data_IF_347738849475
#
_entry.id   IF_347738849475
#
_cell.length_a   1.000
_cell.length_b   1.000
_cell.length_c   1.000
_cell.angle_alpha   90.00
_cell.angle_beta   90.00
_cell.angle_gamma   90.00
#
_symmetry.space_group_name_H-M   'P 1'
#
loop_
_entity.id
_entity.type
_entity.pdbx_description
1 polymer ?
#
# COMPACT_ATOMS: atom_id res chain seq x y z
N UNK A 1 1.70 1.97 -4.05
CA UNK A 1 2.86 1.85 -2.54
C UNK A 1 3.14 1.98 -1.71
N UNK A 2 2.76 1.36 -0.90
CA UNK A 2 3.15 1.65 0.53
C UNK A 2 3.42 2.61 0.91
N UNK A 3 4.64 2.86 1.22
CA UNK A 3 5.18 4.16 0.83
C UNK A 3 4.60 6.10 0.47
N UNK A 4 3.10 5.37 0.13
CA UNK A 4 2.37 6.91 -0.18
C UNK A 4 1.22 6.68 0.47
N UNK A 5 0.83 5.87 1.15
CA UNK A 5 -0.19 5.19 2.08
C UNK A 5 -0.46 6.95 2.42
N UNK A 6 -0.50 7.32 3.58
CA UNK A 6 -0.88 8.58 3.98
C UNK A 6 -0.63 9.40 2.98
N UNK A 7 -0.44 9.98 2.02
CA UNK A 7 -0.85 10.89 1.11
C UNK A 7 -1.56 10.32 0.10
N UNK A 8 -2.06 8.84 -0.28
CA UNK A 8 -3.58 8.40 -0.67
C UNK A 8 -4.45 8.81 0.43
N UNK A 9 -4.23 8.08 1.35
CA UNK A 9 -5.79 8.78 2.47
C UNK A 9 -5.94 9.94 2.66
N UNK A 10 -4.76 10.79 2.75
CA UNK A 10 -5.37 12.15 2.68
C UNK A 10 -6.10 12.70 1.41
N UNK A 11 -5.35 12.25 0.08
CA UNK A 11 -6.50 12.60 -1.31
C UNK A 11 -7.57 11.72 -0.76
N UNK A 12 -7.93 11.02 -0.73
CA UNK A 12 -9.40 10.18 -0.10
C UNK A 12 -10.07 10.88 0.85
N UNK A 13 -9.86 11.96 1.73
CA UNK A 13 -10.58 12.43 3.03
C UNK A 13 -11.30 13.42 1.91
N UNK A 14 -11.30 13.91 1.03
CA UNK A 14 -11.78 14.97 0.00
C UNK A 14 -12.95 14.68 -1.53
N UNK A 15 -12.69 12.60 -1.43
CA UNK A 15 -13.80 11.94 -2.30
C UNK A 15 -14.88 11.53 -1.58
N UNK A 16 -16.14 11.89 -2.24
CA UNK A 16 -17.50 11.59 -1.81
C UNK A 16 -17.68 9.89 -2.25
N UNK A 17 -18.12 9.08 -2.00
CA UNK A 17 -18.62 7.79 -2.61
C UNK A 17 -20.04 7.77 -2.22
N UNK A 18 -21.25 7.83 -3.32
CA UNK A 18 -22.24 7.35 -3.50
C UNK A 18 -22.90 5.81 -3.81
N UNK A 19 -23.69 5.57 -3.17
CA UNK A 19 -24.73 4.05 -3.93
C UNK A 19 -25.82 4.60 -4.93
N UNK A 20 -26.06 3.85 -6.09
CA UNK A 20 -27.05 4.34 -6.72
C UNK A 20 -28.41 2.69 -5.78
N UNK A 21 -29.69 3.14 -5.73
CA UNK A 21 -30.42 2.51 -5.15
C UNK A 21 -30.75 1.19 -5.97
N UNK A 22 -30.58 0.11 -5.45
CA UNK A 22 -30.43 -1.30 -6.14
C UNK A 22 -28.98 -1.72 -5.49
N UNK A 23 -27.68 -1.23 -4.99
CA UNK A 23 -26.87 -1.81 -4.83
C UNK A 23 -25.44 -2.24 -5.54
N UNK A 24 -26.03 -2.27 -7.02
CA UNK A 24 -25.20 -2.68 -8.21
C UNK A 24 -24.56 -1.69 -8.80
N UNK A 25 -24.20 -0.23 -8.36
CA UNK A 25 -23.34 0.88 -8.63
C UNK A 25 -23.02 1.75 -7.66
N UNK A 26 -22.01 1.80 -7.62
CA UNK A 26 -20.80 2.89 -6.65
C UNK A 26 -19.95 4.10 -7.71
N UNK A 27 -20.40 5.12 -6.92
CA UNK A 27 -19.67 6.17 -7.70
C UNK A 27 -18.94 7.32 -6.90
N UNK A 28 -17.73 7.28 -7.34
CA UNK A 28 -17.34 8.20 -6.41
C UNK A 28 -16.85 9.77 -7.05
N UNK A 29 -16.75 10.77 -6.61
CA UNK A 29 -16.99 12.00 -6.75
C UNK A 29 -15.78 12.55 -6.05
N UNK A 30 -14.82 12.96 -7.03
CA UNK A 30 -13.63 13.26 -6.87
C UNK A 30 -13.13 15.19 -7.32
N UNK A 31 -12.49 15.73 -6.11
CA UNK A 31 -12.83 17.30 -6.56
C UNK A 31 -12.18 17.62 -7.81
N UNK A 32 -13.01 18.40 -8.74
CA UNK A 32 -12.89 19.21 -10.38
C UNK A 32 -10.99 19.50 -9.94
N UNK A 33 -10.60 20.59 -9.17
CA UNK A 33 -9.55 20.77 -8.79
C UNK A 33 -8.13 20.02 -8.72
N UNK A 34 -8.04 19.71 -7.58
CA UNK A 34 -7.22 18.74 -7.18
C UNK A 34 -7.14 17.20 -7.50
N UNK A 35 -8.00 17.23 -7.81
CA UNK A 35 -8.27 15.43 -8.25
C UNK A 35 -7.99 15.33 -9.76
N UNK A 36 -8.00 16.03 -10.36
CA UNK A 36 -8.19 15.84 -11.96
C UNK A 36 -6.90 15.20 -12.47
N UNK A 37 -5.41 15.92 -12.38
CA UNK A 37 -4.39 14.92 -12.14
C UNK A 37 -4.56 13.17 -12.17
N UNK A 38 -5.10 12.67 -10.72
CA UNK A 38 -5.15 11.54 -10.34
C UNK A 38 -6.52 10.63 -11.31
N UNK A 39 -7.14 11.24 -11.73
CA UNK A 39 -8.42 10.49 -12.36
C UNK A 39 -7.84 10.60 -13.86
N UNK A 40 -6.93 11.64 -14.46
CA UNK A 40 -6.62 10.92 -16.05
C UNK A 40 -5.79 9.93 -15.98
N UNK A 41 -4.77 9.88 -14.35
CA UNK A 41 -3.95 9.08 -14.26
C UNK A 41 -4.84 7.43 -14.31
N UNK A 42 -5.83 7.38 -13.33
CA UNK A 42 -6.50 6.02 -12.70
C UNK A 42 -7.62 6.10 -14.15
N UNK A 43 -7.84 6.78 -15.28
CA UNK A 43 -8.21 6.42 -16.24
C UNK A 43 -7.36 5.84 -17.47
N UNK A 44 -6.11 6.29 -17.63
CA UNK A 44 -4.89 5.84 -18.32
C UNK A 44 -4.50 4.35 -18.07
N UNK A 45 -4.15 3.70 -16.82
CA UNK A 45 -4.34 2.95 -15.91
C UNK A 45 -5.51 1.74 -16.10
N UNK A 46 -6.95 2.15 -16.03
CA UNK A 46 -7.66 0.85 -16.07
C UNK A 46 -7.68 0.80 -17.56
N UNK A 47 -7.36 1.82 -18.82
CA UNK A 47 -7.32 1.40 -20.07
C UNK A 47 -6.19 0.56 -20.31
N UNK A 48 -5.11 0.88 -19.96
CA UNK A 48 -3.74 0.20 -20.35
C UNK A 48 -4.19 -1.47 -19.50
N UNK A 49 -4.64 -1.66 -18.09
CA UNK A 49 -4.25 -2.64 -17.80
C UNK A 49 -5.78 -4.05 -18.05
N UNK A 50 -7.00 -3.50 -19.00
CA UNK A 50 -7.43 -4.14 -19.79
C UNK A 50 -6.89 -4.32 -21.28
N UNK A 51 -6.17 -3.58 -21.74
CA UNK A 51 -5.38 -4.20 -23.02
C UNK A 51 -4.52 -5.06 -22.64
N UNK A 52 -4.20 -4.88 -21.75
CA UNK A 52 -2.59 -5.79 -21.00
C UNK A 52 -3.58 -7.52 -20.90
N UNK A 53 -4.55 -7.36 -20.25
CA UNK A 53 -5.31 -8.59 -19.74
C UNK A 53 -5.74 -9.06 -21.72
N UNK A 54 -6.32 -8.45 -22.76
CA UNK A 54 -6.90 -9.00 -23.61
C UNK A 54 -5.15 -8.95 -24.15
N UNK A 55 -4.52 -8.81 -24.31
CA UNK A 55 -2.77 -8.97 -24.93
C UNK A 55 -2.69 -10.35 -24.35
N UNK A 56 -2.76 -10.89 -22.70
CA UNK A 56 -2.06 -11.59 -22.28
C UNK A 56 -3.38 -12.92 -22.52
N UNK A 57 -4.68 -12.58 -22.98
CA UNK A 57 -5.59 -13.67 -23.44
C UNK A 57 -5.00 -13.87 -24.69
N UNK A 58 -4.96 -13.05 -25.83
CA UNK A 58 -4.32 -13.34 -27.12
C UNK A 58 -2.81 -14.38 -27.19
N UNK A 59 -2.22 -13.86 -26.28
CA UNK A 59 -0.96 -14.49 -26.44
C UNK A 59 -0.22 -15.21 -25.10
N UNK A 60 -0.78 -15.01 -24.15
CA UNK A 60 -0.25 -15.90 -23.03
C UNK A 60 0.85 -15.15 -22.14
N UNK A 61 1.03 -14.06 -22.90
CA UNK A 61 2.63 -13.33 -22.96
C UNK A 61 2.29 -12.07 -21.97
N UNK A 62 3.27 -11.56 -21.12
CA UNK A 62 3.04 -10.32 -19.93
C UNK A 62 3.64 -9.01 -20.34
N UNK A 63 4.33 -9.01 -21.62
CA UNK A 63 4.67 -7.76 -21.95
C UNK A 63 4.20 -6.59 -21.61
N UNK A 64 2.53 -6.52 -22.24
CA UNK A 64 1.82 -5.73 -22.27
C UNK A 64 1.18 -4.80 -20.42
N UNK A 65 1.65 -5.95 -19.52
CA UNK A 65 1.59 -5.33 -18.23
C UNK A 65 2.67 -4.79 -17.94
N UNK A 66 3.87 -4.98 -18.63
CA UNK A 66 5.02 -4.34 -18.01
C UNK A 66 5.08 -2.96 -18.69
N UNK A 67 4.73 -2.84 -20.06
CA UNK A 67 4.42 -1.50 -20.37
C UNK A 67 3.34 -0.80 -19.78
N UNK A 68 1.95 -1.60 -19.42
CA UNK A 68 1.30 -0.61 -18.54
C UNK A 68 2.00 0.32 -17.07
N UNK A 69 2.68 -0.05 -16.40
CA UNK A 69 3.43 0.69 -15.66
C UNK A 69 3.65 1.57 -15.57
N UNK A 70 3.74 2.07 -17.39
CA UNK A 70 3.78 3.72 -18.17
C UNK A 70 2.43 4.31 -17.77
N UNK A 71 1.59 3.81 -18.38
CA UNK A 71 0.43 4.41 -18.03
C UNK A 71 -0.15 4.70 -16.25
N UNK A 72 0.18 3.92 -15.35
CA UNK A 72 0.33 3.93 -14.18
C UNK A 72 -0.83 2.76 -13.47
N UNK A 73 -0.83 1.32 -14.40
CA UNK A 73 -0.99 0.17 -13.68
C UNK A 73 0.08 -0.06 -12.66
N UNK A 74 -0.63 -0.63 -11.37
CA UNK A 74 0.82 -0.89 -10.31
C UNK A 74 -0.01 -2.21 -9.47
N UNK A 75 0.71 -2.69 -8.45
CA UNK A 75 0.23 -4.07 -7.71
C UNK A 75 -1.22 -3.40 -7.34
N UNK A 76 -1.16 -2.07 -6.43
CA UNK A 76 -2.70 -1.81 -5.74
C UNK A 76 -3.89 -1.54 -6.66
N UNK A 77 -3.68 -1.15 -8.04
CA UNK A 77 -4.58 -1.11 -9.14
C UNK A 77 -5.34 -2.38 -9.31
N UNK A 78 -4.37 -2.99 -9.52
CA UNK A 78 -4.66 -4.72 -10.24
C UNK A 78 -5.15 -5.45 -8.49
N UNK A 79 -4.88 -5.41 -7.55
CA UNK A 79 -5.00 -5.85 -6.57
C UNK A 79 -6.91 -5.38 -5.94
N UNK A 80 -7.22 -4.41 -6.63
CA UNK A 80 -8.65 -3.77 -6.11
C UNK A 80 -8.85 -3.74 -7.61
N UNK A 81 -8.98 -3.67 -8.63
CA UNK A 81 -9.56 -4.73 -9.85
C UNK A 81 -9.61 -6.50 -9.32
N UNK A 82 -9.30 -7.07 -9.07
CA UNK A 82 -9.13 -8.55 -7.90
C UNK A 82 -9.92 -8.60 -7.34
N UNK A 83 -10.48 -7.46 -6.12
CA UNK A 83 -11.22 -7.43 -5.38
C UNK A 83 -12.50 -7.21 -5.80
N UNK A 84 -12.61 -5.93 -6.81
CA UNK A 84 -13.81 -5.71 -7.52
C UNK A 84 -15.05 -6.88 -8.10
N UNK A 85 -13.92 -7.58 -8.82
CA UNK A 85 -14.41 -8.93 -9.51
C UNK A 85 -14.64 -9.79 -8.98
N UNK A 86 -13.74 -10.49 -8.21
CA UNK A 86 -13.98 -11.52 -7.01
C UNK A 86 -15.34 -11.50 -6.85
N UNK A 87 -16.06 -12.59 -6.67
CA UNK A 87 -17.52 -12.84 -6.21
C UNK A 87 -18.36 -12.76 -6.75
N UNK A 88 -18.00 -12.03 -8.33
CA UNK A 88 -19.26 -11.03 -9.03
C UNK A 88 -19.10 -11.57 -10.75
N UNK A 89 -19.92 -11.23 -11.59
CA UNK A 89 -20.46 -11.78 -12.67
C UNK A 89 -19.04 -11.25 -13.45
N UNK A 90 -18.78 -9.76 -12.98
CA UNK A 90 -17.73 -8.89 -13.21
C UNK A 90 -18.21 -7.24 -13.43
N UNK A 91 -17.38 -6.46 -13.90
CA UNK A 91 -16.80 -5.43 -12.85
C UNK A 91 -16.80 -4.50 -14.09
N UNK A 92 -17.76 -3.17 -14.10
CA UNK A 92 -17.34 -2.25 -15.22
C UNK A 92 -17.15 -1.09 -14.75
N UNK A 93 -16.35 -0.58 -14.93
CA UNK A 93 -16.19 0.93 -14.70
C UNK A 93 -15.98 2.07 -15.31
N UNK A 94 -16.12 3.51 -15.75
CA UNK A 94 -16.10 4.23 -16.32
C UNK A 94 -15.70 5.10 -15.55
N UNK A 95 -15.02 6.48 -16.28
CA UNK A 95 -14.72 7.88 -15.72
C UNK A 95 -15.34 8.88 -16.41
N UNK A 96 -15.90 9.75 -15.57
CA UNK A 96 -16.43 10.87 -16.19
C UNK A 96 -16.20 11.76 -15.67
N UNK A 97 -16.09 13.47 -17.23
CA UNK A 97 -15.66 14.55 -16.51
C UNK A 97 -16.51 15.84 -16.06
N UNK A 98 -16.48 16.06 -15.20
CA UNK A 98 -17.31 17.35 -14.82
C UNK A 98 -17.56 18.10 -15.78
N UNK A 99 -18.82 18.50 -16.75
CA UNK A 99 -19.41 18.79 -17.89
C UNK A 99 -18.64 20.94 -17.77
N UNK A 100 -18.26 20.97 -16.82
CA UNK A 100 -17.59 22.76 -16.52
C UNK A 100 -16.51 22.54 -16.56
N UNK A 101 -15.97 21.54 -16.02
CA UNK A 101 -14.11 21.32 -16.54
C UNK A 101 -13.44 20.92 -17.69
N UNK A 102 -14.61 19.98 -18.51
CA UNK A 102 -14.18 19.54 -20.22
C UNK A 102 -13.60 18.32 -19.90
N UNK A 103 -13.12 17.75 -21.01
CA UNK A 103 -12.56 16.25 -21.11
C UNK A 103 -10.74 16.68 -21.26
N UNK A 104 -10.19 16.35 -20.06
CA UNK A 104 -8.36 16.42 -20.22
C UNK A 104 -8.08 15.93 -21.68
N UNK A 105 -7.10 15.93 -22.09
CA UNK A 105 -6.60 16.20 -23.18
C UNK A 105 -5.59 14.55 -23.42
N UNK A 106 -6.06 13.64 -24.24
CA UNK A 106 -5.70 12.51 -24.69
C UNK A 106 -6.82 11.13 -24.01
N UNK A 107 -8.13 12.23 -23.49
CA UNK A 107 -8.99 11.04 -22.54
C UNK A 107 -10.73 11.28 -23.23
N UNK A 108 -10.47 12.13 -24.54
CA UNK A 108 -11.71 11.92 -25.27
C UNK A 108 -11.62 10.45 -26.21
N UNK A 109 -10.32 10.11 -26.20
CA UNK A 109 -10.96 8.84 -27.49
C UNK A 109 -10.94 7.79 -26.38
N UNK A 110 -10.80 7.86 -25.33
CA UNK A 110 -11.30 6.25 -24.29
C UNK A 110 -12.50 6.75 -23.89
N UNK A 111 -13.40 6.93 -23.81
CA UNK A 111 -14.71 7.21 -23.59
C UNK A 111 -15.93 5.68 -22.68
N UNK A 112 -15.29 4.59 -23.41
CA UNK A 112 -16.01 3.65 -22.90
C UNK A 112 -15.65 3.00 -21.73
N UNK A 113 -16.56 2.63 -20.70
CA UNK A 113 -16.30 1.55 -19.55
C UNK A 113 -15.91 0.56 -19.40
N UNK A 114 -14.34 0.34 -19.08
CA UNK A 114 -13.63 -0.67 -19.45
C UNK A 114 -14.85 -1.99 -18.32
N UNK A 115 -14.49 -3.46 -18.64
CA UNK A 115 -15.06 -4.19 -18.02
C UNK A 115 -14.39 -5.26 -17.70
N UNK A 116 -14.19 -5.69 -16.62
CA UNK A 116 -13.05 -6.68 -16.10
C UNK A 116 -14.03 -8.46 -15.78
N UNK A 117 -13.88 -9.36 -15.94
CA UNK A 117 -14.74 -10.54 -16.19
C UNK A 117 -13.93 -11.52 -14.89
N UNK A 118 -14.79 -12.24 -14.74
CA UNK A 118 -14.28 -13.84 -13.63
C UNK A 118 -12.62 -13.99 -14.60
N UNK A 119 -12.75 -14.35 -15.95
CA UNK A 119 -11.81 -14.67 -16.64
C UNK A 119 -10.59 -14.49 -16.29
N UNK A 120 -10.78 -12.70 -16.70
CA UNK A 120 -9.68 -11.90 -16.35
C UNK A 120 -8.48 -11.97 -14.70
N UNK A 121 -9.21 -12.76 -13.62
CA UNK A 121 -8.47 -12.77 -12.60
C UNK A 121 -6.99 -13.33 -12.54
N UNK A 122 -6.90 -14.57 -13.06
CA UNK A 122 -5.94 -15.40 -13.28
C UNK A 122 -4.13 -14.15 -13.84
N UNK A 123 -4.50 -13.63 -14.64
CA UNK A 123 -3.94 -12.29 -15.49
C UNK A 123 -3.06 -11.10 -14.66
N UNK A 124 -4.59 -10.96 -13.67
CA UNK A 124 -4.65 -9.88 -12.52
C UNK A 124 -3.33 -9.74 -11.51
N UNK A 125 -3.64 -11.70 -11.01
CA UNK A 125 -3.42 -11.74 -10.09
C UNK A 125 -1.87 -11.97 -10.24
N UNK A 126 -1.59 -12.96 -11.40
CA UNK A 126 -0.17 -12.60 -12.04
C UNK A 126 0.50 -11.40 -12.13
N UNK A 127 -0.15 -10.70 -12.88
CA UNK A 127 0.14 -9.02 -12.48
C UNK A 127 0.81 -8.88 -11.13
N UNK A 128 0.06 -8.60 -10.75
CA UNK A 128 0.04 -8.43 -9.25
C UNK A 128 1.27 -8.97 -8.21
N UNK A 129 1.16 -9.93 -8.52
CA UNK A 129 2.79 -11.12 -8.10
C UNK A 129 3.88 -10.76 -8.65
N UNK A 130 3.54 -10.16 -10.02
CA UNK A 130 4.99 -9.97 -10.62
C UNK A 130 5.51 -8.46 -10.63
N UNK A 131 4.75 -7.11 -10.05
CA UNK A 131 4.87 -6.09 -9.70
C UNK A 131 5.25 -5.98 -8.44
N UNK A 132 5.04 -7.16 -7.65
CA UNK A 132 5.75 -6.88 -5.99
C UNK A 132 6.42 -6.91 -6.18
N UNK A 133 6.84 -8.18 -7.22
CA UNK A 133 8.51 -9.01 -7.45
C UNK A 133 9.79 -8.11 -7.89
N UNK A 134 9.04 -7.10 -8.82
CA UNK A 134 9.39 -6.05 -9.75
C UNK A 134 9.68 -4.96 -8.64
N UNK A 135 9.20 -4.80 -7.67
CA UNK A 135 9.20 -3.59 -7.12
C UNK A 135 10.52 -2.89 -6.38
N UNK A 136 11.09 -1.70 -6.80
CA UNK A 136 12.69 -1.49 -6.84
C UNK A 136 12.87 -1.11 -4.97
N UNK A 137 14.12 -2.01 -5.05
CA UNK A 137 14.86 -1.37 -3.68
C UNK A 137 15.02 0.19 -3.84
N UNK A 138 14.74 1.58 -2.68
CA UNK A 138 15.14 2.45 -2.60
C UNK A 138 15.87 2.80 -1.56
N UNK A 139 16.74 3.26 -2.10
CA UNK A 139 17.44 4.08 -0.69
C UNK A 139 16.88 4.95 0.33
N UNK A 140 16.98 4.70 1.66
CA UNK A 140 16.02 5.55 2.81
C UNK A 140 17.03 5.66 3.69
N UNK A 141 16.60 6.84 4.64
CA UNK A 141 17.30 6.73 6.13
C UNK A 141 16.35 7.13 7.24
N UNK A 142 16.25 5.73 7.36
CA UNK A 142 15.03 5.43 8.60
C UNK A 142 15.57 6.09 10.03
N UNK A 143 14.13 6.26 10.80
CA UNK A 143 14.41 6.35 12.01
C UNK A 143 13.72 5.32 12.89
N UNK A 144 13.70 5.17 13.71
CA UNK A 144 12.94 3.97 14.89
C UNK A 144 13.55 3.23 15.93
N UNK A 145 12.27 2.80 16.61
CA UNK A 145 12.74 1.99 18.24
C UNK A 145 13.12 0.68 17.86
N UNK A 146 14.33 0.05 18.60
CA UNK A 146 14.72 -1.47 18.43
C UNK A 146 13.30 -2.01 19.20
N UNK A 147 12.35 -3.02 18.76
CA UNK A 147 11.24 -3.47 19.43
C UNK A 147 11.59 -4.96 19.36
N UNK A 148 13.25 -5.65 18.86
CA UNK A 148 12.68 -7.29 18.77
C UNK A 148 14.51 -7.14 18.57
N UNK A 149 15.23 -8.17 18.98
CA UNK A 149 16.45 -8.68 18.07
C UNK A 149 16.58 -10.18 18.79
N UNK A 150 17.56 -10.74 17.67
CA UNK A 150 17.49 -12.37 17.71
C UNK A 150 19.08 -12.26 17.01
N UNK A 151 19.85 -13.12 17.39
CA UNK A 151 21.03 -13.50 17.13
C UNK A 151 21.38 -15.04 17.55
N UNK A 152 21.98 -16.00 16.99
CA UNK A 152 21.75 -17.31 16.98
C UNK A 152 23.14 -17.71 18.45
N UNK A 153 24.22 -16.61 18.30
CA UNK A 153 25.52 -16.60 18.97
C UNK A 153 26.22 -15.78 19.42
N UNK A 154 26.61 -15.62 19.99
CA UNK A 154 27.57 -14.66 20.87
C UNK A 154 28.82 -13.54 19.78
N UNK A 155 28.74 -14.37 18.61
CA UNK A 155 29.51 -13.52 17.57
C UNK A 155 28.59 -13.51 16.29
N UNK A 156 29.03 -13.01 15.54
CA UNK A 156 28.11 -12.76 13.85
C UNK A 156 27.23 -12.02 14.06
N UNK A 157 26.56 -12.09 12.52
CA UNK A 157 25.20 -11.35 12.28
C UNK A 157 24.53 -11.50 13.35
N UNK A 158 23.34 -10.29 13.62
CA UNK A 158 22.07 -9.91 14.13
C UNK A 158 20.78 -9.18 13.21
N UNK A 159 19.75 -10.09 13.67
CA UNK A 159 18.82 -9.78 13.22
C UNK A 159 18.07 -8.42 14.09
N UNK A 160 17.26 -7.50 13.33
CA UNK A 160 16.87 -6.69 14.61
C UNK A 160 15.53 -6.05 14.14
N UNK A 161 14.28 -6.24 14.24
CA UNK A 161 13.17 -5.54 13.87
C UNK A 161 13.35 -4.21 14.70
N UNK A 162 12.47 -3.23 13.41
CA UNK A 162 12.82 -1.64 14.28
C UNK A 162 10.89 -1.67 13.72
N UNK A 163 10.62 -0.79 14.77
CA UNK A 163 9.33 0.26 14.31
C UNK A 163 9.59 1.40 14.21
N UNK A 164 9.25 1.99 12.79
CA UNK A 164 9.66 2.96 12.37
C UNK A 164 8.99 3.93 13.04
N UNK A 165 9.87 5.61 12.89
CA UNK A 165 9.18 6.53 13.14
C UNK A 165 8.82 7.80 12.44
N UNK A 166 10.06 7.74 11.68
CA UNK A 166 10.75 8.71 9.79
C UNK A 166 11.44 7.46 9.18
N UNK A 167 11.14 8.35 7.97
CA UNK A 167 11.76 8.08 6.88
C UNK A 167 11.41 6.71 5.59
N UNK A 168 9.62 6.24 6.29
CA UNK A 168 9.59 5.55 5.39
C UNK A 168 8.07 5.15 6.12
N UNK A 169 6.93 5.57 5.48
CA UNK A 169 5.42 5.14 5.48
C UNK A 169 5.31 4.08 5.84
N UNK A 170 6.34 2.70 6.96
CA UNK A 170 6.16 1.80 7.00
C UNK A 170 5.84 1.14 8.49
N UNK A 171 5.11 0.30 9.10
CA UNK A 171 5.31 0.19 10.71
C UNK A 171 6.38 -0.19 11.68
N UNK A 172 6.76 -1.46 10.44
CA UNK A 172 7.91 -2.38 10.97
C UNK A 172 8.81 -2.32 9.85
N UNK A 173 10.22 -2.32 10.26
CA UNK A 173 11.24 -2.93 8.99
C UNK A 173 11.59 -4.08 10.14
N UNK A 174 12.64 -5.12 9.13
CA UNK A 174 13.79 -6.46 9.38
C UNK A 174 14.63 -5.78 9.09
N UNK A 175 15.75 -6.04 9.81
CA UNK A 175 16.69 -5.59 9.51
C UNK A 175 18.16 -6.95 9.64
N UNK A 176 19.04 -6.99 8.94
CA UNK A 176 20.44 -7.89 9.30
C UNK A 176 21.18 -6.75 9.56
N UNK A 177 21.92 -6.68 10.95
CA UNK A 177 23.17 -5.67 11.23
C UNK A 177 24.45 -7.02 11.07
N UNK A 178 25.38 -6.54 10.91
CA UNK A 178 26.63 -7.12 11.71
C UNK A 178 26.41 -7.08 12.68
N UNK A 179 28.09 -7.52 13.65
CA UNK A 179 28.32 -7.09 15.10
C UNK A 179 28.06 -5.91 15.61
N UNK A 180 29.00 -5.37 14.98
CA UNK A 180 29.11 -3.83 15.71
C UNK A 180 27.70 -2.95 15.65
N UNK A 181 27.29 -2.78 15.05
CA UNK A 181 26.15 -2.60 14.50
C UNK A 181 24.83 -3.18 15.18
N UNK A 182 24.89 -4.20 15.36
CA UNK A 182 23.81 -5.14 16.30
C UNK A 182 23.97 -4.78 17.88
N UNK A 183 25.52 -4.40 18.26
CA UNK A 183 25.86 -3.89 19.60
C UNK A 183 25.48 -2.92 20.19
N UNK A 184 25.00 -1.36 18.84
CA UNK A 184 24.85 -0.50 19.39
C UNK A 184 23.13 -0.45 19.23
N UNK A 185 22.44 -1.21 18.17
CA UNK A 185 21.39 -1.18 18.28
C UNK A 185 20.56 -1.53 19.59
N UNK A 186 21.35 -2.92 20.17
CA UNK A 186 21.35 -2.96 21.72
C UNK A 186 21.26 -2.50 22.29
N UNK A 187 22.55 -1.40 22.93
CA UNK A 187 22.92 -0.11 23.60
C UNK A 187 21.82 0.79 23.47
N UNK A 188 21.31 0.90 22.56
CA UNK A 188 20.31 2.09 22.02
C UNK A 188 18.77 1.45 22.62
N UNK A 189 18.55 0.07 22.57
CA UNK A 189 17.63 -0.22 22.85
C UNK A 189 17.22 -0.29 24.70
N UNK A 190 18.12 -0.86 24.97
CA UNK A 190 18.51 -0.76 26.37
C UNK A 190 18.08 0.78 27.14
N UNK A 191 18.63 1.67 26.59
CA UNK A 191 18.26 2.83 27.01
C UNK A 191 17.27 4.12 26.62
N UNK A 192 16.53 2.98 25.87
CA UNK A 192 15.01 3.43 25.34
C UNK A 192 15.49 4.48 23.83
N UNK A 193 16.59 4.72 23.35
CA UNK A 193 16.82 5.45 22.29
C UNK A 193 16.83 4.77 21.05
N UNK A 194 16.08 5.51 20.10
CA UNK A 194 15.84 5.39 18.10
C UNK A 194 16.93 5.39 17.82
N UNK A 195 17.12 4.73 16.98
CA UNK A 195 18.02 4.48 16.03
C UNK A 195 18.13 5.10 14.80
N UNK A 196 19.08 5.66 14.13
CA UNK A 196 19.34 6.13 12.88
C UNK A 196 19.98 4.73 11.85
N UNK A 197 19.65 4.74 10.34
CA UNK A 197 19.95 3.51 10.12
C UNK A 197 19.83 4.18 8.56
N UNK A 198 20.76 3.71 7.69
CA UNK A 198 20.50 3.58 6.20
C UNK A 198 20.69 2.60 5.49
N UNK A 199 19.84 2.58 4.28
CA UNK A 199 20.19 1.44 3.63
C UNK A 199 18.60 1.07 2.25
N UNK A 200 18.57 0.31 2.04
CA UNK A 200 17.82 0.05 1.02
C UNK A 200 16.57 -0.81 1.20
N UNK A 201 15.56 -0.11 1.44
CA UNK A 201 13.87 -0.70 1.74
C UNK A 201 13.25 -1.35 0.43
N UNK A 202 13.38 -2.87 0.67
CA UNK A 202 12.75 -3.80 -0.25
C UNK A 202 11.70 -4.47 0.79
N UNK A 203 10.54 -4.95 -0.51
CA UNK A 203 8.91 -5.75 -0.06
C UNK A 203 9.45 -7.38 0.02
N UNK A 204 9.49 -7.78 0.53
CA UNK A 204 9.24 -9.36 0.55
C UNK A 204 7.54 -9.80 1.31
N UNK A 205 6.97 -10.10 0.20
CA UNK A 205 6.37 -11.16 1.32
C UNK A 205 5.22 -10.70 2.45
N UNK A 206 4.91 -9.47 1.78
CA UNK A 206 4.06 -8.74 2.95
C UNK A 206 4.86 -8.05 4.49
N UNK A 207 6.19 -8.45 4.19
CA UNK A 207 7.37 -7.84 5.30
C UNK A 207 8.12 -6.68 4.54
N UNK A 208 8.73 -5.76 5.27
CA UNK A 208 9.53 -4.99 4.71
C UNK A 208 11.20 -5.06 5.05
N UNK A 209 12.21 -5.12 4.36
CA UNK A 209 13.64 -5.61 4.74
C UNK A 209 14.42 -4.40 4.40
N UNK A 210 15.07 -3.95 5.59
CA UNK A 210 16.06 -2.85 4.82
C UNK A 210 17.61 -3.91 4.21
N UNK A 211 17.84 -4.17 3.99
CA UNK A 211 19.26 -4.68 2.94
C UNK A 211 20.23 -3.74 2.42
N UNK A 212 21.64 -3.90 2.69
CA UNK A 212 22.19 -3.10 2.99
C UNK A 212 22.64 -2.08 4.23
N UNK A 213 22.28 -2.56 4.92
CA UNK A 213 22.22 -1.65 6.36
C UNK A 213 23.19 -1.02 7.14
N UNK A 214 23.82 0.68 7.02
CA UNK A 214 24.76 0.92 7.26
C UNK A 214 24.36 2.22 8.41
N UNK A 215 25.53 3.15 9.02
CA UNK A 215 25.43 4.17 9.92
C UNK A 215 24.81 3.92 10.36
N UNK A 216 24.66 2.88 11.64
CA UNK A 216 23.43 3.07 13.06
C UNK A 216 24.16 3.31 13.64
N UNK A 217 23.18 4.30 14.09
CA UNK A 217 23.66 5.41 15.38
C UNK A 217 22.19 5.87 15.79
N UNK A 218 22.85 5.94 17.73
CA UNK A 218 21.68 6.43 18.49
C UNK A 218 21.28 7.58 18.18
N UNK A 219 20.21 7.87 18.18
CA UNK A 219 19.54 9.55 17.92
C UNK A 219 19.10 9.67 19.48
N UNK A 220 19.71 10.91 19.49
CA UNK A 220 19.16 11.77 21.56
C UNK A 220 18.01 12.24 20.51
N UNK A 221 17.03 12.12 20.86
CA UNK A 221 15.58 12.89 21.09
C UNK A 221 15.29 13.20 22.54
N UNK A 222 15.05 14.82 22.54
CA UNK A 222 15.12 15.29 23.73
C UNK A 222 12.87 14.33 24.06
N UNK A 223 12.50 14.12 25.09
CA UNK A 223 11.54 13.93 25.73
C UNK A 223 10.26 13.87 25.12
N UNK A 224 10.46 15.52 24.48
CA UNK A 224 9.44 16.23 24.13
C UNK A 224 8.89 15.99 22.30
N UNK A 225 10.23 15.69 21.77
CA UNK A 225 10.34 14.61 20.48
C UNK A 225 10.30 13.84 19.93
N UNK A 226 10.39 12.71 20.97
CA UNK A 226 9.98 11.10 21.45
C UNK A 226 8.12 11.41 21.68
N UNK A 227 7.79 12.28 22.52
CA UNK A 227 6.66 12.24 22.56
C UNK A 227 5.88 12.47 21.25
N UNK A 228 6.38 13.71 21.06
CA UNK A 228 5.67 13.87 19.28
C UNK A 228 6.00 13.18 18.34
N UNK A 229 6.64 12.10 18.79
CA UNK A 229 7.09 10.81 17.34
C UNK A 229 5.91 9.98 17.61
N UNK A 230 6.27 9.61 19.20
CA UNK A 230 5.09 8.46 19.81
C UNK A 230 3.83 9.07 19.36
N UNK A 231 3.49 9.92 20.08
CA UNK A 231 1.70 10.34 19.30
C UNK A 231 1.62 10.86 18.36
N UNK A 232 2.06 10.91 17.52
CA UNK A 232 2.43 11.14 15.88
C UNK A 232 1.98 9.14 15.38
N UNK A 233 2.61 8.55 15.86
CA UNK A 233 2.36 6.68 15.61
C UNK A 233 1.19 6.57 16.58
N UNK A 234 0.65 6.85 17.16
CA UNK A 234 -0.26 6.53 18.39
C UNK A 234 -1.41 6.60 17.49
N UNK A 235 -1.33 7.84 16.91
CA UNK A 235 -2.70 8.68 15.92
C UNK A 235 -2.50 7.68 14.66
N UNK A 236 -1.52 7.47 14.43
CA UNK A 236 -1.73 6.61 13.11
C UNK A 236 -1.99 4.73 13.45
N UNK A 237 -2.00 4.72 14.89
CA UNK A 237 -2.54 3.31 14.74
C UNK A 237 -3.52 3.29 14.83
N UNK A 238 -4.03 3.96 15.26
CA UNK A 238 -6.04 4.68 15.99
C UNK A 238 -6.59 5.27 14.55
N UNK A 239 -5.97 5.98 13.75
CA UNK A 239 -6.60 5.63 11.80
C UNK A 239 -6.72 4.48 11.54
N UNK A 240 -5.44 3.30 11.51
CA UNK A 240 -5.41 2.35 10.78
C UNK A 240 -6.40 1.68 11.38
N UNK A 241 -6.90 1.74 12.87
CA UNK A 241 -8.23 0.66 13.20
C UNK A 241 -9.07 0.81 13.08
N UNK A 242 -9.26 2.74 13.23
CA UNK A 242 -10.38 3.10 13.02
C UNK A 242 -11.60 2.76 11.37
N UNK A 243 -10.45 2.53 10.57
CA UNK A 243 -10.37 2.02 9.01
C UNK A 243 -11.18 0.39 9.31
N UNK A 244 -10.28 -0.41 10.16
CA UNK A 244 -10.38 -1.47 9.86
C UNK A 244 -12.16 -2.09 10.70
N UNK A 245 -12.15 -1.03 11.51
CA UNK A 245 -13.90 -1.25 12.39
C UNK A 245 -15.02 -0.86 11.53
N UNK A 246 -14.54 -0.19 10.65
CA UNK A 246 -15.98 0.56 9.56
C UNK A 246 -15.91 -0.53 8.50
N UNK A 247 -15.10 -1.44 8.52
CA UNK A 247 -15.70 -2.89 7.88
C UNK A 247 -15.62 -4.09 8.24
N UNK A 248 -16.07 -3.94 9.44
CA UNK A 248 -16.57 -5.09 10.80
C UNK A 248 -17.75 -4.69 11.35
N UNK A 249 -18.87 -4.39 10.92
CA UNK A 249 -20.02 -4.30 11.11
C UNK A 249 -21.17 -5.77 11.58
N UNK A 250 -21.23 -6.29 12.03
CA UNK A 250 -22.47 -7.27 12.24
C UNK A 250 -22.66 -8.33 11.44
N UNK A 251 -22.00 -10.05 12.47
CA UNK A 251 -23.11 -11.24 12.87
C UNK A 251 -22.63 -11.26 14.17
N UNK A 252 -23.60 -10.76 15.07
CA UNK A 252 -23.84 -11.72 15.92
C UNK A 252 -24.80 -11.50 16.78
N UNK A 253 -25.63 -12.06 16.75
CA UNK A 253 -27.06 -12.52 17.36
C UNK A 253 -27.66 -13.42 17.76
N UNK A 254 -27.03 -13.78 18.90
CA UNK A 254 -27.64 -14.90 20.07
C UNK A 254 -28.84 -15.10 19.52
N UNK A 255 -29.47 -16.25 20.18
CA UNK A 255 -30.32 -16.85 20.72
C UNK A 255 -30.16 -18.59 20.72
N UNK A 256 -30.26 -18.69 22.61
CA UNK A 256 -29.79 -20.14 22.82
C UNK A 256 -31.27 -21.15 22.82
N UNK A 257 -30.68 -22.51 23.45
CA UNK A 257 -31.91 -23.41 23.97
C UNK A 257 -32.86 -23.30 24.60
N UNK A 258 -33.66 -24.41 24.24
CA UNK A 258 -34.87 -24.77 25.24
C UNK A 258 -35.52 -25.95 24.11
N UNK A 259 -35.47 -27.17 24.80
CA UNK A 259 -35.23 -28.21 25.91
C UNK A 259 -36.38 -29.46 25.38
N UNK A 260 -35.41 -30.63 26.41
CA UNK A 260 -36.22 -31.98 26.12
C UNK A 260 -36.32 -32.85 24.65
#
# INVERSE_FOLDING_TARGET
GARHRRAAATALENVLVGTAPGGRRLTAFVPAGTGRPLSVRLHQALYAAREAVDYRRATGGMDAFDAAVGAGVSHELTEALVALVRGTQGARIAVDWAPAAGVPDGCGALAEAVEFSPGDLPALREAAARYLRAEPSVPVRLTGTVVRMRRSGPRGTGTVRLRVLAGADVPHVRITLDEEAYRIAGHAHLVGLPVRVLGRLESRGGFRRLTGACEIAPVQVDDAERDRLLKAVQEHVEVAAFFEETCGGDCDGEDGEDGD
#
